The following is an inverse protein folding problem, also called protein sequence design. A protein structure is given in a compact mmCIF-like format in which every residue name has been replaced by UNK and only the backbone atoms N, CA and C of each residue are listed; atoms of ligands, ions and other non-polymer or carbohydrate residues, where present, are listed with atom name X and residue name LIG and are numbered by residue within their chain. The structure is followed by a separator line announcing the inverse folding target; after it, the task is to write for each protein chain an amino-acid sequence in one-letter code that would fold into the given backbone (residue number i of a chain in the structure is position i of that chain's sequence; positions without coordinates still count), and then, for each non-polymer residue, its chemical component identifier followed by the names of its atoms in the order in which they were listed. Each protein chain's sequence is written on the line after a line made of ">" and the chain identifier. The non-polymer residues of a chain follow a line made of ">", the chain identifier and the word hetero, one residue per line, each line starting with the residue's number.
data_IF_808634372330
#
_entry.id   IF_808634372330
#
_cell.length_a   1.000
_cell.length_b   1.000
_cell.length_c   1.000
_cell.angle_alpha   90.00
_cell.angle_beta   90.00
_cell.angle_gamma   90.00
#
_symmetry.space_group_name_H-M   'P 1'
#
loop_
_entity.id
_entity.type
_entity.pdbx_description
1 polymer ?
#
# COMPACT_ATOMS: atom_id res chain seq x y z
N UNK A 1 41.52 -25.15 9.91
CA UNK A 1 40.82 -23.46 11.26
C UNK A 1 40.19 -23.99 10.90
N UNK A 2 39.52 -24.53 12.24
CA UNK A 2 38.37 -24.19 12.58
C UNK A 2 37.91 -23.08 13.10
N UNK A 3 36.60 -22.13 12.89
CA UNK A 3 36.12 -20.98 13.39
C UNK A 3 35.73 -21.24 14.85
N UNK A 4 35.93 -20.28 15.60
CA UNK A 4 35.32 -20.57 16.78
C UNK A 4 33.77 -20.05 16.82
N UNK A 5 33.30 -20.88 17.41
CA UNK A 5 31.52 -20.20 18.01
C UNK A 5 31.73 -19.04 19.00
N UNK A 6 31.65 -17.71 18.41
CA UNK A 6 31.68 -16.72 18.82
C UNK A 6 30.29 -16.27 19.18
N UNK A 7 29.28 -16.91 20.39
CA UNK A 7 28.26 -16.65 20.82
C UNK A 7 27.53 -15.36 19.99
N UNK A 8 26.52 -16.16 19.05
CA UNK A 8 24.63 -15.49 18.83
C UNK A 8 24.43 -15.04 20.61
N UNK A 9 24.14 -13.97 20.23
CA UNK A 9 23.91 -13.10 21.62
C UNK A 9 22.23 -14.09 22.05
N UNK A 10 21.82 -13.91 23.13
CA UNK A 10 20.57 -14.38 23.61
C UNK A 10 19.86 -13.42 22.71
N UNK A 11 19.27 -13.61 21.30
CA UNK A 11 18.90 -12.54 21.27
C UNK A 11 17.45 -12.81 21.27
N UNK A 12 16.56 -11.36 21.23
CA UNK A 12 15.41 -11.45 21.28
C UNK A 12 14.71 -12.10 20.32
N UNK A 13 15.13 -12.33 18.84
CA UNK A 13 15.04 -13.18 18.42
C UNK A 13 14.76 -14.68 17.80
N UNK A 14 14.47 -15.07 18.85
CA UNK A 14 14.11 -16.47 19.28
C UNK A 14 12.83 -16.67 18.39
N UNK A 15 12.95 -17.82 17.62
CA UNK A 15 12.28 -18.55 17.24
C UNK A 15 10.73 -18.23 17.58
N UNK A 16 9.47 -17.75 17.11
CA UNK A 16 7.98 -17.51 17.12
C UNK A 16 8.52 -16.15 17.60
N UNK A 17 9.06 -14.91 17.86
CA UNK A 17 8.73 -13.48 17.82
C UNK A 17 8.31 -13.21 16.25
N UNK A 18 9.00 -13.69 15.13
CA UNK A 18 8.06 -13.08 14.08
C UNK A 18 7.15 -13.95 13.54
N UNK A 19 5.97 -13.30 12.98
CA UNK A 19 5.38 -14.10 12.40
C UNK A 19 5.41 -14.02 10.80
N UNK A 20 4.86 -14.90 9.64
CA UNK A 20 4.49 -14.71 8.55
C UNK A 20 5.82 -14.96 7.31
N UNK A 21 6.78 -15.46 8.11
CA UNK A 21 8.39 -15.43 7.80
C UNK A 21 8.95 -14.16 7.80
N UNK A 22 8.96 -13.09 8.55
CA UNK A 22 9.62 -11.90 8.60
C UNK A 22 10.59 -11.65 9.00
N UNK A 23 11.47 -10.83 8.35
CA UNK A 23 13.12 -10.34 9.18
C UNK A 23 13.25 -9.83 11.02
N UNK A 24 13.93 -10.97 11.90
CA UNK A 24 13.33 -9.89 13.01
C UNK A 24 15.21 -9.41 13.07
N UNK A 25 15.53 -8.59 13.29
CA UNK A 25 16.70 -7.95 13.59
C UNK A 25 16.85 -7.50 14.97
N UNK A 26 17.63 -7.40 16.06
CA UNK A 26 17.39 -7.01 17.54
C UNK A 26 18.06 -6.16 17.50
N UNK A 27 18.12 -5.13 18.17
CA UNK A 27 18.47 -3.24 18.39
C UNK A 27 19.20 -3.37 19.07
N UNK A 28 20.47 -2.78 19.38
CA UNK A 28 21.39 -2.74 20.09
C UNK A 28 21.43 -3.37 21.28
N UNK A 29 22.10 -4.10 21.38
CA UNK A 29 22.16 -5.39 23.31
C UNK A 29 22.77 -4.25 24.08
N UNK A 30 23.47 -3.15 23.70
CA UNK A 30 24.02 -2.49 24.98
C UNK A 30 22.75 -1.32 25.12
N UNK A 31 21.46 -1.55 25.08
CA UNK A 31 20.49 -0.53 24.96
C UNK A 31 19.46 -1.22 25.74
N UNK A 32 19.39 -2.60 25.13
CA UNK A 32 18.19 -3.49 25.65
C UNK A 32 18.63 -4.92 25.50
N UNK A 33 18.19 -5.62 25.89
CA UNK A 33 18.16 -7.08 25.57
C UNK A 33 16.74 -7.51 24.87
N UNK A 34 16.21 -6.88 25.52
CA UNK A 34 14.48 -7.12 25.08
C UNK A 34 13.89 -7.08 23.40
N UNK A 35 14.39 -5.34 22.96
CA UNK A 35 14.12 -4.94 21.91
C UNK A 35 14.24 -5.51 20.32
N UNK A 36 13.47 -5.27 19.48
CA UNK A 36 13.56 -5.71 18.07
C UNK A 36 12.90 -5.10 17.81
N UNK A 37 13.58 -5.11 15.97
CA UNK A 37 12.42 -4.75 14.45
C UNK A 37 12.36 -5.77 13.92
N UNK A 38 11.20 -5.74 13.12
CA UNK A 38 11.08 -6.72 12.11
C UNK A 38 10.30 -6.58 11.14
N UNK A 39 11.65 -6.48 9.85
CA UNK A 39 11.29 -6.28 8.38
C UNK A 39 9.83 -7.62 8.06
N UNK A 40 9.08 -7.45 7.65
CA UNK A 40 7.69 -7.77 7.20
C UNK A 40 8.34 -8.00 5.32
N UNK A 41 7.62 -8.89 4.92
CA UNK A 41 7.37 -9.62 3.62
C UNK A 41 6.65 -8.69 2.72
N UNK A 42 6.15 -8.47 1.92
CA UNK A 42 5.14 -8.05 1.11
C UNK A 42 3.86 -8.57 1.56
N UNK A 43 3.11 -8.07 1.54
CA UNK A 43 1.51 -8.01 2.08
C UNK A 43 1.50 -8.82 3.63
N UNK A 44 2.50 -7.64 4.06
CA UNK A 44 2.22 -8.10 5.99
C UNK A 44 2.36 -6.94 6.66
N UNK A 45 2.34 -6.74 7.63
CA UNK A 45 2.49 -5.55 8.53
C UNK A 45 2.30 -5.65 9.98
N UNK A 46 2.99 -4.69 10.53
CA UNK A 46 2.45 -5.10 12.63
C UNK A 46 4.45 -5.02 13.09
N UNK A 47 3.72 -4.87 13.91
CA UNK A 47 5.34 -4.93 15.12
C UNK A 47 6.14 -6.20 15.15
N UNK A 48 5.64 -7.80 15.35
CA UNK A 48 5.98 -9.28 14.50
C UNK A 48 5.66 -9.44 13.61
N UNK A 49 4.78 -8.93 12.24
CA UNK A 49 4.34 -8.94 10.81
C UNK A 49 2.70 -10.16 10.95
N UNK A 50 2.48 -9.90 11.67
CA UNK A 50 0.79 -10.01 12.36
C UNK A 50 -0.23 -9.91 11.06
N UNK A 51 0.05 -8.98 11.14
CA UNK A 51 -1.81 -8.44 9.95
C UNK A 51 -1.08 -8.71 8.16
N UNK A 52 -1.93 -9.28 7.97
CA UNK A 52 -1.95 -9.14 6.13
C UNK A 52 -2.48 -8.16 5.97
N UNK A 53 -1.99 -7.38 5.53
CA UNK A 53 -2.73 -6.28 4.68
C UNK A 53 -3.78 -6.35 3.39
N UNK A 54 -3.94 -5.31 2.98
CA UNK A 54 -5.05 -5.63 1.80
C UNK A 54 -4.65 -5.85 0.25
N UNK A 55 -4.98 -6.49 -0.31
CA UNK A 55 -4.14 -6.54 -1.48
C UNK A 55 -5.28 -5.94 -2.61
N UNK A 56 -4.83 -5.14 -3.19
CA UNK A 56 -5.11 -4.45 -4.86
C UNK A 56 -4.58 -5.02 -5.95
N UNK A 57 -5.31 -5.77 -6.95
CA UNK A 57 -5.23 -6.00 -7.93
C UNK A 57 -5.24 -5.61 -9.24
N UNK A 58 -4.50 -4.92 -9.82
CA UNK A 58 -5.10 -3.80 -11.26
C UNK A 58 -4.99 -4.67 -12.38
N UNK A 59 -5.45 -4.55 -13.45
CA UNK A 59 -5.55 -4.91 -14.50
C UNK A 59 -5.66 -3.74 -15.45
N UNK A 60 -5.16 -3.96 -17.06
CA UNK A 60 -5.43 -2.86 -18.11
C UNK A 60 -6.53 -3.61 -19.27
N UNK A 61 -7.32 -2.28 -19.34
CA UNK A 61 -8.19 -2.95 -20.67
C UNK A 61 -8.52 -1.99 -21.67
N UNK A 62 -8.20 -1.82 -22.66
CA UNK A 62 -8.20 -0.63 -23.93
C UNK A 62 -7.26 0.22 -23.55
N UNK A 63 -5.77 -0.20 -22.49
CA UNK A 63 -4.93 0.99 -22.45
C UNK A 63 -3.96 0.27 -22.76
N UNK A 64 -2.62 0.79 -23.03
CA UNK A 64 -1.37 0.20 -23.22
C UNK A 64 -0.76 0.69 -21.22
N UNK A 65 -0.13 -1.02 -21.31
CA UNK A 65 0.32 -0.97 -20.11
C UNK A 65 1.88 0.10 -20.09
N UNK A 66 1.65 0.67 -18.79
CA UNK A 66 2.94 1.69 -18.63
C UNK A 66 3.98 1.04 -18.28
N UNK A 67 5.18 1.80 -18.06
CA UNK A 67 6.11 0.71 -17.57
C UNK A 67 6.58 0.87 -16.04
N UNK A 68 5.84 1.97 -15.22
CA UNK A 68 5.33 1.95 -14.20
C UNK A 68 3.86 2.32 -13.72
N UNK A 69 3.27 2.17 -12.77
CA UNK A 69 1.54 2.79 -12.22
C UNK A 69 1.89 3.46 -10.87
N UNK A 70 1.39 4.90 -10.34
CA UNK A 70 1.75 5.23 -9.40
C UNK A 70 0.11 5.19 -9.06
N UNK A 71 -0.16 5.07 -7.74
CA UNK A 71 -1.72 4.55 -6.96
C UNK A 71 -1.71 5.61 -5.75
N UNK A 72 -2.50 5.65 -5.43
CA UNK A 72 -3.50 7.11 -4.85
C UNK A 72 -4.49 6.62 -3.93
N UNK A 73 -4.16 5.50 -2.68
CA UNK A 73 -4.56 5.51 -1.74
C UNK A 73 -5.60 6.59 -1.06
N UNK A 74 -7.12 7.48 -0.70
CA UNK A 74 -7.61 8.40 -0.02
C UNK A 74 -8.17 7.56 1.23
N UNK A 75 -8.06 8.21 2.55
CA UNK A 75 -8.74 7.65 3.63
C UNK A 75 -9.72 8.97 3.30
N UNK A 76 -10.92 8.88 3.71
CA UNK A 76 -11.63 9.90 3.53
C UNK A 76 -12.57 9.71 5.49
N UNK A 77 -11.39 10.19 6.39
CA UNK A 77 -11.85 10.32 7.44
C UNK A 77 -13.00 10.52 7.69
N UNK A 78 -14.17 9.98 8.18
CA UNK A 78 -15.02 10.24 8.77
C UNK A 78 -15.48 10.83 10.41
N UNK A 79 -14.43 10.23 10.83
CA UNK A 79 -14.73 10.02 12.78
C UNK A 79 -13.22 10.61 13.50
N UNK A 80 -12.96 11.84 13.19
CA UNK A 80 -12.67 12.52 13.94
C UNK A 80 -13.40 13.98 14.37
N UNK A 81 -14.27 13.37 15.55
CA UNK A 81 -15.26 14.26 16.30
C UNK A 81 -14.89 15.36 17.25
N UNK A 82 -13.29 15.13 16.94
CA UNK A 82 -12.62 16.40 17.72
C UNK A 82 -12.01 17.37 16.40
N UNK A 83 -12.09 17.20 15.19
CA UNK A 83 -11.61 18.11 14.21
C UNK A 83 -12.86 18.84 13.82
N UNK A 84 -12.69 19.90 13.46
CA UNK A 84 -13.79 20.93 12.85
C UNK A 84 -14.09 20.76 11.24
N UNK A 85 -12.57 20.40 11.00
CA UNK A 85 -12.71 20.00 9.53
C UNK A 85 -11.75 18.92 8.70
N UNK A 86 -11.82 17.11 8.98
CA UNK A 86 -11.20 16.42 8.94
C UNK A 86 -10.78 15.99 7.42
N UNK A 87 -9.35 16.80 7.16
CA UNK A 87 -9.02 16.43 5.40
C UNK A 87 -8.40 15.16 5.37
N UNK A 88 -9.06 14.45 3.95
CA UNK A 88 -8.48 13.14 3.52
C UNK A 88 -6.98 12.66 3.76
N UNK A 89 -6.49 11.70 3.87
CA UNK A 89 -5.41 11.37 4.18
C UNK A 89 -5.06 10.64 3.21
N UNK A 90 -3.83 11.01 2.17
CA UNK A 90 -3.75 10.56 0.94
C UNK A 90 -2.18 9.81 0.78
N UNK A 91 -2.19 8.90 1.22
CA UNK A 91 -0.95 7.44 0.48
C UNK A 91 -0.48 7.42 -0.97
N UNK A 92 0.64 7.48 -1.07
CA UNK A 92 1.05 7.61 -2.52
C UNK A 92 1.96 5.93 -2.74
N UNK A 93 1.49 5.16 -3.78
CA UNK A 93 2.23 3.91 -4.34
C UNK A 93 2.77 4.03 -5.42
N UNK A 94 4.07 3.06 -5.64
CA UNK A 94 4.49 3.26 -6.81
C UNK A 94 5.31 2.62 -7.14
N UNK A 95 4.92 1.49 -8.67
CA UNK A 95 5.26 0.36 -8.76
C UNK A 95 5.80 0.21 -10.37
N UNK A 96 7.14 -0.11 -10.70
CA UNK A 96 7.58 -0.57 -11.71
C UNK A 96 6.58 -1.97 -12.38
N UNK A 97 6.62 -1.58 -13.67
CA UNK A 97 5.47 -3.27 -13.89
C UNK A 97 6.65 -3.44 -15.36
N UNK A 98 6.38 -4.64 -15.08
CA UNK A 98 7.41 -5.71 -16.20
C UNK A 98 7.07 -5.71 -17.09
N UNK A 99 7.61 -6.41 -18.97
CA UNK A 99 7.00 -6.38 -19.64
C UNK A 99 5.94 -7.71 -19.78
N UNK A 100 5.78 -8.65 -18.79
CA UNK A 100 5.10 -10.05 -18.52
C UNK A 100 4.15 -9.80 -18.03
N UNK A 101 3.94 -8.82 -17.25
CA UNK A 101 3.22 -8.10 -15.90
C UNK A 101 1.77 -7.98 -16.79
N UNK A 102 0.44 -7.97 -16.72
CA UNK A 102 -0.42 -7.65 -16.92
C UNK A 102 -1.56 -7.62 -15.98
N UNK A 103 -1.29 -7.51 -14.51
CA UNK A 103 -1.50 -6.99 -13.44
C UNK A 103 -0.78 -6.48 -12.49
N UNK A 104 -1.04 -5.69 -12.12
CA UNK A 104 -0.30 -5.01 -10.98
C UNK A 104 -0.82 -4.99 -9.61
N UNK A 105 0.36 -5.87 -8.95
CA UNK A 105 -0.14 -6.32 -7.44
C UNK A 105 0.44 -4.78 -6.24
N UNK A 106 -0.49 -4.44 -5.86
CA UNK A 106 -0.07 -3.56 -4.42
C UNK A 106 -0.81 -3.90 -2.95
N UNK A 107 -0.26 -3.42 -1.91
CA UNK A 107 -0.29 -4.46 -0.62
C UNK A 107 -0.55 -2.75 0.49
N UNK A 108 -1.60 -3.00 1.05
CA UNK A 108 -2.11 -1.79 1.67
C UNK A 108 -2.09 -2.27 3.40
N UNK A 109 -1.55 -1.57 4.14
CA UNK A 109 -2.07 -1.85 5.14
C UNK A 109 -2.35 -0.92 6.19
N UNK A 110 -2.92 0.18 5.38
CA UNK A 110 -3.55 1.29 6.09
C UNK A 110 -5.13 1.38 5.67
N UNK A 111 -6.11 1.43 6.47
CA UNK A 111 -7.35 2.13 5.68
C UNK A 111 -7.41 2.74 4.80
N UNK A 112 -8.58 2.81 3.93
CA UNK A 112 -8.87 3.79 2.79
C UNK A 112 -10.26 3.92 2.03
N UNK A 113 -10.51 4.76 1.19
CA UNK A 113 -11.91 4.54 0.77
C UNK A 113 -11.78 4.12 -0.69
N UNK A 114 -11.34 5.75 -1.07
CA UNK A 114 -10.96 5.39 -3.10
C UNK A 114 -9.18 5.13 -2.98
N UNK A 115 -8.81 4.73 -4.07
CA UNK A 115 -8.31 4.50 -4.86
C UNK A 115 -8.13 4.72 -6.61
N UNK A 116 -7.17 5.44 -6.81
CA UNK A 116 -6.76 6.36 -8.15
C UNK A 116 -5.60 5.62 -8.43
N UNK A 117 -5.52 5.47 -9.87
CA UNK A 117 -4.77 4.55 -10.87
C UNK A 117 -3.91 5.75 -11.38
N UNK A 118 -2.47 6.39 -11.73
CA UNK A 118 -2.20 7.38 -12.33
C UNK A 118 -1.52 6.77 -13.42
N UNK A 119 -1.81 6.82 -15.11
CA UNK A 119 -1.28 6.78 -16.28
C UNK A 119 -0.75 7.84 -17.33
N UNK A 120 0.32 8.34 -17.21
CA UNK A 120 0.92 9.32 -17.34
C UNK A 120 0.11 10.55 -16.94
N UNK A 121 -0.77 11.36 -17.44
CA UNK A 121 -1.38 12.72 -16.82
C UNK A 121 -3.12 12.76 -16.37
N UNK A 122 -3.70 11.30 -16.85
CA UNK A 122 -4.86 10.76 -16.75
C UNK A 122 -4.97 10.06 -15.48
N UNK A 123 -5.79 10.65 -14.92
CA UNK A 123 -6.21 9.61 -13.33
C UNK A 123 -7.67 8.95 -13.37
N UNK A 124 -6.86 7.52 -13.09
CA UNK A 124 -8.81 6.47 -13.12
C UNK A 124 -8.97 6.25 -11.30
N UNK A 125 -10.42 6.50 -11.25
CA UNK A 125 -10.92 5.92 -10.63
C UNK A 125 -11.00 4.25 -9.86
N UNK A 126 -10.34 3.61 -9.53
CA UNK A 126 -10.07 2.33 -9.57
C UNK A 126 -10.62 1.72 -7.98
N UNK A 127 -10.97 1.88 -7.03
CA UNK A 127 -11.27 1.88 -6.39
C UNK A 127 -12.54 2.71 -5.60
N UNK A 128 -14.29 2.13 -5.13
CA UNK A 128 -14.62 3.07 -4.24
C UNK A 128 -15.59 1.97 -3.22
N UNK A 129 -14.95 2.25 -1.78
CA UNK A 129 -15.46 1.80 -0.73
C UNK A 129 -16.06 2.70 0.27
N UNK A 130 -17.08 1.77 0.88
CA UNK A 130 -17.80 2.86 2.06
C UNK A 130 -16.94 2.21 3.12
N UNK A 131 -17.18 1.32 3.66
CA UNK A 131 -16.05 0.17 4.76
C UNK A 131 -15.18 -0.34 4.34
N UNK A 132 -13.87 0.17 5.00
CA UNK A 132 -12.80 -0.81 4.30
C UNK A 132 -12.48 -1.97 5.33
N UNK A 133 -12.27 -3.16 4.31
CA UNK A 133 -12.36 -4.75 4.93
C UNK A 133 -10.67 -4.89 4.94
N UNK A 134 -10.53 -5.07 6.41
CA UNK A 134 -8.83 -5.63 6.38
C UNK A 134 -8.77 -6.90 5.82
N UNK A 135 -7.36 -6.94 5.24
CA UNK A 135 -6.92 -7.97 4.50
C UNK A 135 -7.48 -8.25 3.18
N UNK A 136 -8.48 -7.34 2.76
CA UNK A 136 -9.41 -8.09 1.38
C UNK A 136 -8.71 -8.27 0.20
N UNK A 137 -9.10 -8.76 -0.58
CA UNK A 137 -8.44 -9.53 -2.18
C UNK A 137 -9.71 -8.38 -2.69
N UNK A 138 -9.10 -7.29 -3.58
CA UNK A 138 -9.48 -6.31 -4.58
C UNK A 138 -8.93 -6.28 -5.78
N UNK A 139 -10.15 -6.84 -6.95
CA UNK A 139 -9.49 -6.77 -8.26
C UNK A 139 -10.13 -5.41 -8.79
N UNK A 140 -9.44 -4.90 -9.10
CA UNK A 140 -9.64 -3.47 -10.18
C UNK A 140 -9.47 -3.43 -11.51
N UNK A 141 -9.73 -2.45 -12.33
CA UNK A 141 -8.93 -2.42 -13.71
C UNK A 141 -8.83 -1.04 -14.44
N UNK A 142 -7.77 -0.34 -14.77
CA UNK A 142 -8.22 0.63 -15.64
C UNK A 142 -8.02 0.64 -16.75
N UNK A 143 -9.41 1.10 -17.49
CA UNK A 143 -10.10 1.53 -18.21
C UNK A 143 -9.73 2.65 -19.08
N UNK A 144 -9.07 3.02 -20.53
CA UNK A 144 -8.90 4.10 -21.25
C UNK A 144 -10.41 5.62 -20.99
N UNK A 145 -11.72 4.24 -20.71
CA UNK A 145 -12.61 5.44 -21.31
C UNK A 145 -13.11 5.99 -20.34
N UNK A 146 -12.65 5.47 -18.95
CA UNK A 146 -13.02 6.07 -17.49
C UNK A 146 -11.82 7.03 -16.74
N UNK A 147 -11.43 7.38 -17.43
CA UNK A 147 -10.48 8.45 -16.87
C UNK A 147 -11.35 9.43 -16.25
N UNK A 148 -11.12 9.65 -15.63
CA UNK A 148 -11.49 11.38 -14.28
C UNK A 148 -11.29 12.36 -15.88
N UNK A 149 -12.30 13.04 -15.90
CA UNK A 149 -12.14 14.45 -17.00
C UNK A 149 -11.20 15.58 -15.91
N UNK A 150 -10.30 16.10 -16.68
CA UNK A 150 -9.79 17.39 -16.00
C UNK A 150 -10.89 18.42 -15.79
N UNK A 151 -10.30 19.14 -14.29
CA UNK A 151 -11.06 20.16 -14.00
C UNK A 151 -11.33 21.16 -14.91
N UNK A 152 -10.85 21.79 -16.32
CA UNK A 152 -11.17 22.53 -16.63
C UNK A 152 -12.12 22.22 -18.07
N UNK A 153 -12.24 20.78 -18.27
CA UNK A 153 -13.31 20.21 -18.89
C UNK A 153 -14.32 20.26 -18.65
N UNK A 154 -14.48 20.36 -17.31
CA UNK A 154 -15.65 20.11 -16.39
C UNK A 154 -16.13 21.51 -16.39
N UNK A 155 -15.52 22.50 -16.20
CA UNK A 155 -16.03 24.29 -16.52
C UNK A 155 -16.60 24.63 -17.68
N UNK A 156 -15.44 24.57 -18.65
CA UNK A 156 -16.34 24.49 -20.30
C UNK A 156 -17.51 24.45 -20.80
N UNK A 157 -18.03 23.26 -20.06
CA UNK A 157 -19.59 23.16 -20.34
C UNK A 157 -20.38 23.53 -19.56
N UNK A 158 -20.07 24.34 -18.88
CA UNK A 158 -21.05 24.67 -17.54
C UNK A 158 -21.30 26.33 -17.18
N UNK A 159 -20.42 27.23 -18.30
CA UNK A 159 -20.63 28.36 -17.87
C UNK A 159 -21.31 29.11 -19.62
N UNK A 160 -22.14 28.27 -20.08
CA UNK A 160 -23.10 28.83 -20.93
C UNK A 160 -24.24 28.88 -20.64
N UNK A 161 -24.49 29.63 -19.52
CA UNK A 161 -26.27 30.06 -19.29
C UNK A 161 -25.43 31.54 -18.94
#
# INVERSE_FOLDING_TARGET
>A
TKLPPRCLPDSVCKKNVRMNEGLCIPQDHRVSFTSFTCICRDGFSGPTCEHKNGQINISFSDVSIPQALLVYFITVQSFDALSENPMPIRTTMFKEIKFDEDIVMFFMALPFHLVFGQIKSKFHLTVVQHNYTPSAMISAEIVQSQHCPHIRDLFNTSMID
#
